data_IF_853875785084
#
_entry.id   IF_853875785084
#
_cell.length_a   1.000
_cell.length_b   1.000
_cell.length_c   1.000
_cell.angle_alpha   90.00
_cell.angle_beta   90.00
_cell.angle_gamma   90.00
#
_symmetry.space_group_name_H-M   'P 1'
#
loop_
_entity.id
_entity.type
_entity.pdbx_description
1 polymer ?
#
# COMPACT_ATOMS: atom_id res chain seq x y z
N UNK A 1 52.78 -8.10 -28.99
CA UNK A 1 52.13 -7.19 -28.41
C UNK A 1 51.22 -8.64 -27.64
N UNK A 2 51.49 -9.28 -26.76
CA UNK A 2 50.94 -10.34 -25.74
C UNK A 2 49.72 -9.56 -25.11
N UNK A 3 48.36 -9.85 -25.61
CA UNK A 3 46.92 -9.56 -24.59
C UNK A 3 47.16 -10.96 -23.90
N UNK A 4 46.98 -10.54 -22.25
CA UNK A 4 46.71 -11.06 -21.50
C UNK A 4 45.12 -11.20 -21.50
N UNK A 5 44.82 -12.75 -21.43
CA UNK A 5 43.01 -13.10 -21.37
C UNK A 5 42.74 -12.46 -20.02
N UNK A 6 41.52 -11.97 -20.01
CA UNK A 6 40.58 -11.28 -19.22
C UNK A 6 40.22 -12.37 -18.04
N UNK A 7 40.31 -12.24 -16.91
CA UNK A 7 40.26 -13.06 -16.36
C UNK A 7 38.80 -13.33 -15.79
N UNK A 8 38.09 -14.30 -16.16
CA UNK A 8 36.80 -14.13 -15.89
C UNK A 8 36.37 -14.25 -14.51
N UNK A 9 35.57 -13.45 -14.16
CA UNK A 9 35.02 -13.01 -12.76
C UNK A 9 34.46 -14.35 -12.56
N UNK A 10 34.51 -15.21 -11.26
CA UNK A 10 34.28 -16.14 -10.84
C UNK A 10 32.88 -15.54 -10.19
N UNK A 11 31.75 -16.58 -10.74
CA UNK A 11 30.05 -16.51 -10.52
C UNK A 11 30.34 -16.63 -9.09
N UNK A 12 29.57 -16.04 -7.98
CA UNK A 12 29.05 -16.28 -6.62
C UNK A 12 27.63 -17.00 -6.73
N UNK A 13 27.56 -17.98 -5.58
CA UNK A 13 26.26 -18.73 -5.75
C UNK A 13 25.24 -18.32 -4.65
N UNK A 14 24.47 -18.39 -5.21
CA UNK A 14 23.22 -17.68 -4.13
C UNK A 14 23.11 -18.81 -2.93
N UNK A 15 22.35 -18.75 -2.37
CA UNK A 15 21.97 -19.91 -1.26
C UNK A 15 20.86 -20.79 -1.83
N UNK A 16 19.67 -20.35 -2.70
CA UNK A 16 19.04 -20.82 -3.93
C UNK A 16 19.78 -21.76 -4.51
N UNK A 17 21.07 -21.88 -5.54
CA UNK A 17 21.74 -22.12 -6.37
C UNK A 17 22.39 -23.55 -5.34
N UNK A 18 22.52 -22.90 -4.07
CA UNK A 18 23.25 -24.10 -3.38
C UNK A 18 22.19 -25.63 -3.03
N UNK A 19 21.31 -24.99 -2.83
CA UNK A 19 20.04 -26.11 -2.12
C UNK A 19 19.55 -26.95 -3.21
N UNK A 20 19.77 -26.05 -4.64
CA UNK A 20 19.79 -26.82 -6.17
C UNK A 20 20.53 -27.75 -6.20
N UNK A 21 21.69 -27.26 -6.28
CA UNK A 21 22.79 -28.54 -6.07
C UNK A 21 22.81 -29.70 -5.20
N UNK A 22 22.49 -29.01 -3.98
CA UNK A 22 22.58 -30.92 -2.84
C UNK A 22 21.14 -31.12 -3.49
N UNK A 23 19.86 -30.52 -3.99
CA UNK A 23 18.62 -31.52 -4.45
C UNK A 23 19.38 -32.59 -5.55
N UNK A 24 19.91 -31.94 -6.53
CA UNK A 24 20.23 -32.56 -7.56
C UNK A 24 21.43 -33.57 -7.42
N UNK A 25 22.27 -33.58 -6.62
CA UNK A 25 23.37 -34.63 -5.72
C UNK A 25 22.39 -35.48 -5.51
N UNK A 26 21.34 -35.43 -3.95
CA UNK A 26 20.79 -36.27 -3.93
C UNK A 26 19.48 -37.04 -4.47
N UNK A 27 19.24 -36.49 -5.75
CA UNK A 27 18.99 -37.45 -7.10
C UNK A 27 19.54 -38.51 -7.73
N UNK A 28 20.71 -38.14 -7.86
CA UNK A 28 21.85 -38.98 -7.94
C UNK A 28 22.92 -38.51 -9.44
N UNK A 29 22.49 -37.31 -9.36
CA UNK A 29 23.35 -36.59 -10.61
C UNK A 29 24.59 -36.51 -10.29
N UNK A 30 25.63 -36.63 -11.07
CA UNK A 30 26.98 -36.77 -10.97
C UNK A 30 27.86 -35.48 -10.79
N UNK A 31 28.34 -34.53 -9.83
CA UNK A 31 29.03 -33.57 -9.92
C UNK A 31 29.00 -33.01 -11.43
N UNK A 32 29.60 -33.60 -12.56
CA UNK A 32 29.64 -33.26 -13.96
C UNK A 32 28.71 -32.79 -14.69
N UNK A 33 27.58 -33.32 -14.41
CA UNK A 33 26.27 -33.26 -14.66
C UNK A 33 25.37 -31.93 -14.03
N UNK A 34 25.63 -32.07 -12.79
CA UNK A 34 25.20 -31.06 -12.07
C UNK A 34 26.04 -29.68 -12.68
N UNK A 35 27.62 -30.12 -12.66
CA UNK A 35 28.24 -28.76 -13.64
C UNK A 35 28.00 -28.16 -14.98
N UNK A 36 27.16 -28.91 -15.67
CA UNK A 36 27.05 -28.71 -17.25
C UNK A 36 25.61 -28.46 -17.06
N UNK A 37 24.92 -28.64 -16.19
CA UNK A 37 23.13 -28.08 -16.36
C UNK A 37 22.59 -26.67 -15.54
N UNK A 38 24.17 -26.43 -14.77
CA UNK A 38 24.01 -24.80 -13.78
C UNK A 38 24.97 -23.92 -13.85
N UNK A 39 26.18 -24.56 -15.27
CA UNK A 39 26.80 -23.53 -15.67
C UNK A 39 28.12 -23.44 -14.64
N UNK A 40 28.16 -23.63 -13.54
CA UNK A 40 28.90 -23.65 -12.42
C UNK A 40 30.30 -24.52 -12.30
N UNK A 41 31.58 -23.55 -11.72
CA UNK A 41 32.94 -24.82 -11.14
C UNK A 41 32.53 -25.96 -10.92
N UNK A 42 33.75 -26.85 -11.33
CA UNK A 42 33.41 -28.26 -10.66
C UNK A 42 33.98 -28.03 -9.19
N UNK A 43 35.10 -27.40 -8.52
CA UNK A 43 35.74 -27.06 -7.20
C UNK A 43 34.13 -26.46 -6.55
N UNK A 44 33.45 -25.59 -7.24
CA UNK A 44 32.04 -25.08 -6.45
C UNK A 44 31.00 -26.41 -5.47
N UNK A 45 31.23 -27.26 -7.05
CA UNK A 45 29.62 -27.88 -6.80
C UNK A 45 30.23 -29.08 -5.17
N UNK A 46 31.66 -29.52 -5.89
CA UNK A 46 31.89 -30.29 -4.80
C UNK A 46 32.24 -29.60 -3.15
N UNK A 47 32.63 -27.97 -3.18
CA UNK A 47 32.42 -27.48 -1.95
C UNK A 47 30.85 -27.64 -1.51
N UNK A 48 29.70 -27.43 -2.27
CA UNK A 48 28.37 -27.23 -1.84
C UNK A 48 28.29 -28.70 -1.49
N UNK A 49 28.73 -29.60 -1.98
CA UNK A 49 28.27 -31.19 -1.12
C UNK A 49 28.82 -31.49 -0.28
N UNK A 50 30.02 -31.20 -0.12
CA UNK A 50 30.83 -31.48 0.87
C UNK A 50 30.30 -30.82 2.56
N UNK A 51 29.60 -29.28 2.12
CA UNK A 51 29.22 -28.85 3.55
C UNK A 51 27.60 -28.75 3.10
N UNK A 52 26.96 -29.90 2.98
CA UNK A 52 25.24 -30.06 2.46
C UNK A 52 24.48 -29.60 3.65
N UNK A 53 25.01 -30.39 4.91
CA UNK A 53 24.14 -30.04 6.69
C UNK A 53 24.55 -28.48 6.64
N UNK A 54 25.01 -28.19 6.75
CA UNK A 54 25.51 -26.46 6.81
C UNK A 54 24.63 -26.02 6.31
N UNK A 55 24.66 -26.19 5.08
CA UNK A 55 23.94 -25.31 3.69
C UNK A 55 22.68 -25.21 4.23
N UNK A 56 21.99 -26.57 4.71
CA UNK A 56 20.40 -26.95 4.73
C UNK A 56 19.98 -26.45 5.96
N UNK A 57 20.98 -26.65 6.49
CA UNK A 57 20.63 -25.68 8.11
C UNK A 57 20.54 -24.43 8.13
N UNK A 58 21.23 -23.64 7.47
CA UNK A 58 21.07 -22.36 7.12
C UNK A 58 20.35 -21.63 6.27
N UNK A 59 19.80 -22.79 5.33
CA UNK A 59 18.18 -22.60 4.63
C UNK A 59 16.60 -22.90 5.22
N UNK A 60 17.03 -24.09 6.35
CA UNK A 60 15.89 -24.21 7.67
C UNK A 60 16.05 -22.98 8.65
N UNK A 61 16.81 -22.25 8.62
CA UNK A 61 16.36 -21.36 9.78
C UNK A 61 16.32 -19.90 8.80
N UNK A 62 15.52 -19.84 7.75
CA UNK A 62 14.92 -19.06 7.06
C UNK A 62 15.89 -17.81 6.61
N UNK A 63 17.02 -18.42 5.90
CA UNK A 63 17.47 -17.34 5.69
C UNK A 63 17.25 -16.96 4.39
N UNK A 64 17.50 -15.73 3.56
CA UNK A 64 17.01 -15.27 2.40
C UNK A 64 17.46 -16.39 1.07
N UNK A 65 16.78 -17.05 0.29
CA UNK A 65 17.36 -17.27 -0.23
C UNK A 65 18.30 -16.80 -1.43
N UNK A 66 18.12 -15.73 -1.97
CA UNK A 66 18.91 -14.51 -3.20
C UNK A 66 20.71 -14.45 -2.66
N UNK A 67 20.28 -14.73 -1.19
CA UNK A 67 21.87 -14.01 -0.55
C UNK A 67 22.87 -15.07 -0.74
N UNK A 68 23.85 -13.94 -1.87
CA UNK A 68 25.15 -14.23 -2.33
C UNK A 68 26.06 -14.51 -1.36
N UNK A 69 26.63 -16.09 -1.14
CA UNK A 69 27.85 -16.57 -0.79
C UNK A 69 29.24 -15.47 -0.66
N UNK A 70 29.67 -14.44 0.03
CA UNK A 70 31.15 -14.38 0.10
C UNK A 70 31.17 -14.45 1.42
N UNK A 71 32.48 -15.21 1.48
CA UNK A 71 32.72 -16.61 3.23
C UNK A 71 32.04 -15.32 4.42
N UNK A 72 31.29 -16.25 4.84
CA UNK A 72 30.51 -16.04 6.50
C UNK A 72 32.10 -15.17 7.00
N UNK A 73 32.14 -14.39 6.97
CA UNK A 73 32.98 -12.81 8.08
C UNK A 73 31.56 -13.83 9.30
N UNK A 74 32.28 -14.44 10.55
CA UNK A 74 31.69 -14.27 11.61
C UNK A 74 31.49 -12.96 11.93
N UNK A 75 30.66 -12.35 12.30
CA UNK A 75 30.61 -11.36 12.91
C UNK A 75 31.09 -10.55 14.42
N UNK A 76 31.51 -10.62 14.92
CA UNK A 76 31.66 -9.88 16.22
C UNK A 76 31.08 -10.18 17.19
N UNK A 77 29.24 -10.00 16.71
CA UNK A 77 28.01 -10.36 17.85
C UNK A 77 27.09 -11.21 17.05
N UNK A 78 28.01 -12.35 16.89
CA UNK A 78 26.83 -13.62 15.84
C UNK A 78 25.72 -14.17 16.63
N UNK A 79 26.47 -14.32 17.84
CA UNK A 79 25.52 -14.77 19.35
C UNK A 79 24.38 -13.63 19.11
N UNK A 80 24.57 -12.39 19.55
CA UNK A 80 23.66 -11.21 19.12
C UNK A 80 22.92 -11.45 18.30
N UNK A 81 23.43 -10.93 17.36
CA UNK A 81 22.09 -11.47 15.70
C UNK A 81 21.51 -12.49 16.08
N UNK A 82 21.80 -14.03 16.40
CA UNK A 82 20.82 -14.97 16.40
C UNK A 82 19.72 -14.41 17.36
N UNK A 83 19.86 -13.81 18.91
CA UNK A 83 18.93 -13.69 19.35
C UNK A 83 17.67 -12.85 18.49
N UNK A 84 18.26 -11.70 18.07
CA UNK A 84 17.84 -10.41 18.15
C UNK A 84 16.71 -10.79 16.55
N UNK A 85 17.43 -11.98 15.61
CA UNK A 85 16.53 -12.48 14.84
C UNK A 85 15.50 -13.56 15.76
N UNK A 86 15.85 -14.44 16.42
CA UNK A 86 14.88 -15.30 17.03
C UNK A 86 13.52 -14.51 17.50
N UNK A 87 13.68 -13.18 18.17
CA UNK A 87 13.32 -12.29 18.94
C UNK A 87 12.13 -11.63 17.99
N UNK A 88 12.98 -11.15 16.64
CA UNK A 88 12.22 -10.85 15.55
C UNK A 88 11.19 -12.03 15.00
N UNK A 89 11.86 -12.99 14.83
CA UNK A 89 10.36 -13.74 13.89
C UNK A 89 9.71 -14.03 14.95
N UNK A 90 10.06 -13.98 16.33
CA UNK A 90 8.55 -14.53 17.50
C UNK A 90 7.93 -13.15 17.86
N UNK A 91 7.76 -12.16 17.43
CA UNK A 91 7.66 -10.55 17.71
C UNK A 91 6.42 -10.94 16.69
N UNK A 92 7.25 -10.88 15.11
CA UNK A 92 5.99 -11.16 14.29
C UNK A 92 5.28 -12.19 14.14
N UNK A 93 5.39 -13.62 14.69
CA UNK A 93 4.35 -14.28 14.13
C UNK A 93 3.21 -13.96 15.31
N UNK A 94 3.51 -13.23 16.39
CA UNK A 94 2.31 -12.45 16.97
C UNK A 94 1.52 -11.36 16.77
N UNK A 95 1.78 -11.20 15.28
CA UNK A 95 1.17 -9.96 14.84
C UNK A 95 2.07 -8.59 15.12
N UNK A 96 3.18 -8.14 16.17
CA UNK A 96 3.85 -7.60 16.24
C UNK A 96 4.45 -6.43 15.38
N UNK A 97 4.07 -5.30 14.99
CA UNK A 97 4.71 -4.04 14.62
C UNK A 97 6.10 -3.82 15.13
N UNK A 98 7.44 -4.35 14.50
CA UNK A 98 8.50 -4.29 14.55
C UNK A 98 9.40 -2.89 13.94
N UNK A 99 9.46 -1.59 14.57
CA UNK A 99 10.30 -1.17 13.54
C UNK A 99 11.71 -0.82 13.68
N UNK A 100 12.83 -0.19 13.27
CA UNK A 100 13.63 -0.19 12.85
C UNK A 100 14.27 0.37 14.33
N UNK A 101 14.07 1.05 15.27
CA UNK A 101 14.39 1.44 16.30
C UNK A 101 14.19 0.70 17.46
N UNK A 102 12.61 -0.42 17.70
CA UNK A 102 12.16 -1.03 18.43
C UNK A 102 13.20 -2.33 17.91
N UNK A 103 13.89 -3.00 16.62
CA UNK A 103 14.96 -3.82 16.77
C UNK A 103 16.42 -3.37 17.61
N UNK A 104 16.72 -2.23 17.15
CA UNK A 104 18.06 -1.70 17.62
C UNK A 104 17.95 -1.81 19.83
N UNK A 105 16.86 -0.96 19.97
CA UNK A 105 16.74 -1.23 21.14
C UNK A 105 16.59 -2.20 21.87
N UNK A 106 16.10 -3.60 21.19
CA UNK A 106 16.30 -4.96 21.71
C UNK A 106 17.50 -5.38 21.77
N UNK A 107 18.27 -5.30 20.71
CA UNK A 107 19.31 -5.84 20.46
C UNK A 107 20.20 -5.12 21.65
N UNK A 108 20.31 -3.87 22.21
CA UNK A 108 20.84 -2.86 22.96
C UNK A 108 20.61 -3.96 24.10
N UNK A 109 19.45 -4.35 24.77
CA UNK A 109 19.03 -5.40 25.57
C UNK A 109 19.73 -6.73 25.84
N UNK A 110 20.11 -7.62 24.43
CA UNK A 110 20.80 -8.28 24.78
C UNK A 110 22.05 -8.04 24.63
N UNK A 111 22.53 -7.10 23.88
CA UNK A 111 23.78 -6.59 24.36
C UNK A 111 24.44 -6.89 25.59
N UNK A 112 23.01 -6.23 26.69
CA UNK A 112 23.99 -6.36 28.00
C UNK A 112 23.70 -7.60 28.77
N UNK A 113 22.88 -8.54 27.91
CA UNK A 113 22.81 -10.00 28.98
C UNK A 113 24.10 -10.69 28.11
N UNK A 114 24.52 -10.60 26.95
CA UNK A 114 25.40 -11.17 26.52
C UNK A 114 26.97 -10.36 27.03
N UNK A 115 27.07 -9.27 27.82
CA UNK A 115 27.99 -8.72 28.05
C UNK A 115 29.04 -8.32 27.10
N UNK A 116 28.03 -7.57 25.91
CA UNK A 116 28.96 -7.06 24.80
C UNK A 116 28.99 -5.52 24.94
N UNK A 117 29.95 -5.06 26.03
CA UNK A 117 30.52 -4.20 26.12
C UNK A 117 30.99 -3.37 24.97
N UNK A 118 30.49 -1.94 24.49
CA UNK A 118 30.86 -1.24 23.13
C UNK A 118 29.43 -1.33 21.99
N UNK A 119 28.69 -2.48 22.03
CA UNK A 119 27.64 -2.86 21.05
C UNK A 119 26.93 -1.09 21.18
N UNK A 120 26.62 -0.93 20.10
CA UNK A 120 25.66 0.67 19.81
C UNK A 120 24.56 0.63 19.04
N UNK A 121 24.47 -0.51 18.47
CA UNK A 121 23.00 -1.23 17.73
C UNK A 121 23.49 0.19 16.64
N UNK A 122 24.20 0.55 15.93
CA UNK A 122 24.19 1.89 14.87
C UNK A 122 23.10 1.20 13.72
N UNK A 123 22.88 2.69 13.45
CA UNK A 123 22.52 2.41 11.42
C UNK A 123 23.15 1.35 10.86
N UNK A 124 24.33 1.12 10.66
CA UNK A 124 25.57 0.49 10.10
C UNK A 124 25.07 -1.07 10.51
N UNK A 125 24.80 -1.31 11.92
CA UNK A 125 24.40 -2.55 12.04
C UNK A 125 23.17 -3.12 11.81
N UNK A 126 22.26 -1.69 12.26
CA UNK A 126 20.58 -2.04 11.75
C UNK A 126 20.61 -2.17 10.03
N UNK A 127 21.29 -1.79 9.15
CA UNK A 127 21.22 -2.13 7.70
C UNK A 127 22.11 -3.14 7.20
N UNK A 128 22.70 -3.46 8.04
CA UNK A 128 23.65 -4.79 7.85
C UNK A 128 23.03 -5.98 8.14
N UNK A 129 22.32 -5.66 9.62
CA UNK A 129 20.89 -7.11 10.10
C UNK A 129 19.84 -6.88 9.08
N UNK A 130 19.46 -6.31 8.55
CA UNK A 130 18.45 -5.68 7.49
C UNK A 130 18.46 -6.81 6.40
N UNK A 131 19.59 -6.36 5.95
CA UNK A 131 20.00 -6.93 4.33
C UNK A 131 20.61 -8.39 4.64
N UNK A 132 21.01 -9.13 6.03
CA UNK A 132 21.02 -10.79 6.06
C UNK A 132 20.00 -11.06 6.25
N UNK A 133 19.19 -10.27 6.39
CA UNK A 133 17.55 -11.28 6.89
C UNK A 133 16.75 -10.64 5.78
N UNK A 134 17.03 -10.44 4.86
CA UNK A 134 16.26 -9.84 3.62
C UNK A 134 15.15 -8.77 4.21
N UNK A 135 15.22 -8.15 5.14
CA UNK A 135 13.83 -7.22 5.91
C UNK A 135 13.80 -6.35 4.96
N UNK A 136 12.47 -6.18 4.77
CA UNK A 136 12.40 -4.43 4.30
C UNK A 136 11.50 -3.65 4.87
N UNK A 137 11.63 -2.21 5.29
CA UNK A 137 10.21 -1.65 5.67
C UNK A 137 9.00 -1.60 4.64
N UNK A 138 7.85 -2.20 5.09
CA UNK A 138 6.51 -2.11 4.91
C UNK A 138 5.33 -1.38 5.39
N UNK A 139 4.41 -0.77 4.72
CA UNK A 139 3.61 0.17 5.85
C UNK A 139 2.68 -1.05 6.39
N UNK A 140 2.24 -0.43 7.80
CA UNK A 140 1.82 -1.22 8.40
C UNK A 140 0.33 -0.68 7.26
N UNK A 141 -0.99 -2.16 7.26
CA UNK A 141 -1.70 -2.19 6.81
C UNK A 141 -2.80 -2.44 7.78
N UNK A 142 -3.36 -1.86 8.61
CA UNK A 142 -3.69 -2.10 10.07
C UNK A 142 -5.04 -3.08 9.79
N UNK A 143 -6.27 -2.62 9.10
CA UNK A 143 -7.28 -3.15 8.90
C UNK A 143 -7.39 -4.53 7.74
N UNK A 144 -6.26 -4.78 7.15
CA UNK A 144 -6.26 -5.84 6.30
C UNK A 144 -5.74 -7.45 6.90
N UNK A 145 -5.18 -7.08 7.92
CA UNK A 145 -4.66 -8.04 8.62
C UNK A 145 -5.27 -8.72 9.74
N UNK A 146 -6.21 -8.32 10.13
CA UNK A 146 -7.24 -8.12 11.61
C UNK A 146 -8.58 -9.03 10.34
N UNK A 147 -8.66 -9.14 9.40
CA UNK A 147 -9.94 -9.34 8.47
C UNK A 147 -10.13 -10.90 8.55
N UNK A 148 -10.58 -11.70 8.92
CA UNK A 148 -10.75 -13.29 8.86
C UNK A 148 -11.00 -13.93 7.82
N UNK A 149 -10.30 -14.55 7.59
CA UNK A 149 -10.47 -15.36 6.07
C UNK A 149 -11.64 -15.64 5.84
N UNK A 150 -12.53 -16.36 6.87
CA UNK A 150 -13.59 -17.25 6.59
C UNK A 150 -15.10 -16.42 6.44
N UNK A 151 -14.82 -15.17 6.87
CA UNK A 151 -15.66 -14.07 6.41
C UNK A 151 -15.79 -13.40 4.82
N UNK A 152 -14.58 -13.63 4.17
CA UNK A 152 -14.29 -13.38 2.61
C UNK A 152 -14.16 -14.64 2.27
N UNK A 153 -13.75 -15.98 2.37
CA UNK A 153 -14.54 -16.87 1.56
C UNK A 153 -15.89 -16.57 1.40
N UNK A 154 -17.04 -16.88 2.72
CA UNK A 154 -18.18 -16.64 2.70
C UNK A 154 -18.66 -15.79 1.90
N UNK A 155 -18.06 -14.52 1.62
CA UNK A 155 -18.83 -13.36 0.85
C UNK A 155 -18.38 -13.88 -0.13
N UNK A 156 -17.29 -14.21 -0.78
CA UNK A 156 -17.25 -14.25 -2.18
C UNK A 156 -17.99 -15.58 -2.45
N UNK A 157 -18.37 -16.79 -1.92
CA UNK A 157 -19.33 -17.05 -2.33
C UNK A 157 -21.18 -17.09 -2.88
N UNK A 158 -21.30 -15.40 -1.90
CA UNK A 158 -22.49 -15.72 -1.98
C UNK A 158 -22.57 -13.97 -2.61
N UNK A 159 -21.38 -13.58 -3.15
CA UNK A 159 -21.12 -12.34 -3.92
C UNK A 159 -21.83 -12.96 -5.43
N UNK A 160 -21.55 -13.90 -6.18
CA UNK A 160 -21.68 -14.84 -7.18
C UNK A 160 -23.48 -14.47 -7.53
N UNK A 161 -24.33 -15.38 -6.56
CA UNK A 161 -25.11 -14.60 -6.05
C UNK A 161 -26.17 -13.62 -6.12
N UNK A 162 -25.21 -12.26 -5.63
CA UNK A 162 -25.84 -11.55 -5.56
C UNK A 162 -25.45 -10.89 -6.89
N UNK A 163 -24.88 -11.15 -7.41
CA UNK A 163 -24.46 -10.11 -9.03
C UNK A 163 -25.05 -11.24 -9.97
N UNK A 164 -25.54 -12.23 -9.37
CA UNK A 164 -26.79 -12.53 -11.12
C UNK A 164 -27.42 -11.70 -11.68
N UNK A 165 -27.53 -11.85 -13.23
CA UNK A 165 -28.15 -11.12 -13.84
C UNK A 165 -27.79 -9.74 -13.80
N UNK A 166 -26.97 -9.38 -13.39
CA UNK A 166 -26.30 -7.90 -13.40
C UNK A 166 -24.36 -8.10 -14.13
N UNK A 167 -24.95 -6.98 -15.24
CA UNK A 167 -23.57 -7.08 -16.32
C UNK A 167 -22.47 -6.10 -15.49
N UNK A 168 -21.26 -6.11 -15.69
CA UNK A 168 -19.86 -5.33 -14.65
C UNK A 168 -20.35 -4.25 -15.09
N UNK A 169 -20.74 -3.22 -16.00
CA UNK A 169 -20.99 -2.24 -15.93
C UNK A 169 -22.63 -1.42 -15.05
N UNK A 170 -23.28 -2.20 -14.25
CA UNK A 170 -24.18 -2.09 -13.63
C UNK A 170 -23.42 -2.65 -12.27
N UNK A 171 -22.54 -3.12 -11.90
CA UNK A 171 -21.82 -3.32 -10.65
C UNK A 171 -21.21 -2.09 -9.85
N UNK A 172 -21.58 -1.61 -9.07
CA UNK A 172 -20.90 -0.41 -8.53
C UNK A 172 -20.53 -0.93 -7.12
N UNK A 173 -19.25 0.36 -7.02
CA UNK A 173 -18.82 0.45 -5.61
C UNK A 173 -18.35 1.96 -5.47
N UNK A 174 -19.36 2.13 -4.02
CA UNK A 174 -18.84 3.94 -3.62
C UNK A 174 -17.74 3.66 -2.36
N UNK A 175 -17.58 4.45 -2.00
CA UNK A 175 -16.67 4.86 -0.73
C UNK A 175 -16.37 6.40 -0.64
N UNK A 176 -16.05 6.72 0.70
CA UNK A 176 -15.64 8.06 1.23
C UNK A 176 -14.61 8.44 1.63
N UNK A 177 -13.15 9.53 1.27
CA UNK A 177 -12.34 9.59 1.53
C UNK A 177 -12.28 11.08 2.23
N UNK A 178 -11.60 11.10 3.45
CA UNK A 178 -11.16 12.77 4.36
C UNK A 178 -9.89 12.85 2.94
N UNK A 179 -9.77 14.26 2.74
CA UNK A 179 -8.77 14.67 2.39
C UNK A 179 -8.39 16.30 3.02
N UNK A 180 -7.79 16.53 3.74
CA UNK A 180 -6.43 17.31 4.12
C UNK A 180 -5.93 17.99 3.34
N UNK A 181 -6.95 19.01 2.77
CA UNK A 181 -6.59 19.80 1.34
C UNK A 181 -5.60 20.58 1.05
N UNK A 182 -5.46 21.34 2.36
CA UNK A 182 -3.73 22.05 2.61
C UNK A 182 -2.76 21.23 3.53
N UNK A 183 -2.71 19.94 3.33
CA UNK A 183 -1.43 19.25 4.02
C UNK A 183 -0.52 19.14 3.77
N UNK A 184 0.57 19.56 4.03
CA UNK A 184 2.12 19.74 3.64
C UNK A 184 2.47 18.45 4.23
N UNK A 185 3.56 18.23 3.32
CA UNK A 185 4.07 16.84 3.31
C UNK A 185 4.88 16.87 4.68
N UNK A 186 4.72 15.89 5.44
CA UNK A 186 4.79 15.40 6.51
C UNK A 186 6.57 14.88 7.00
N UNK A 187 7.44 14.66 5.56
CA UNK A 187 8.84 14.35 6.38
C UNK A 187 9.21 15.36 5.20
N UNK A 188 10.41 15.85 5.72
CA UNK A 188 11.36 16.88 4.93
C UNK A 188 12.70 15.92 4.42
N UNK A 189 13.43 16.39 3.66
CA UNK A 189 15.12 16.12 3.83
C UNK A 189 15.28 17.51 4.61
N UNK A 190 16.62 17.18 5.08
CA UNK A 190 17.08 18.17 6.00
C UNK A 190 18.70 18.34 6.09
N UNK A 191 19.50 19.38 6.19
CA UNK A 191 21.10 18.59 6.39
C UNK A 191 21.54 18.18 7.30
N UNK A 192 22.46 17.36 7.25
CA UNK A 192 22.94 16.48 8.47
C UNK A 192 23.24 17.34 9.74
N UNK A 193 22.47 17.59 10.79
CA UNK A 193 22.69 18.26 11.74
C UNK A 193 21.66 19.51 12.40
N UNK A 194 21.01 19.39 11.00
CA UNK A 194 19.93 20.65 10.87
C UNK A 194 18.74 19.98 12.24
N UNK A 195 17.54 20.78 12.92
CA UNK A 195 16.76 20.26 13.46
C UNK A 195 15.64 20.51 12.39
N UNK A 196 14.45 19.46 12.11
CA UNK A 196 13.40 19.51 11.01
C UNK A 196 12.38 20.19 12.21
N UNK A 197 12.22 21.69 12.28
CA UNK A 197 10.87 22.53 12.41
C UNK A 197 9.76 22.46 11.13
N UNK A 198 8.47 21.79 11.67
CA UNK A 198 7.86 21.74 10.55
C UNK A 198 6.76 22.85 11.46
N UNK A 199 5.77 23.59 10.64
CA UNK A 199 5.07 24.43 10.60
C UNK A 199 3.62 23.61 10.99
N UNK A 200 2.80 24.12 11.74
CA UNK A 200 1.43 23.41 12.31
C UNK A 200 0.70 23.06 11.23
N UNK A 201 0.37 21.71 11.32
CA UNK A 201 -0.09 20.88 10.09
C UNK A 201 -1.62 21.33 10.09
N UNK A 202 -2.49 21.53 9.07
CA UNK A 202 -3.75 22.04 8.56
C UNK A 202 -4.56 21.28 8.45
N UNK A 203 -5.53 21.65 9.65
CA UNK A 203 -6.71 20.52 9.45
C UNK A 203 -7.79 20.85 8.77
N UNK A 204 -7.57 21.60 7.50
CA UNK A 204 -8.74 21.91 6.93
C UNK A 204 -8.58 20.72 5.77
N UNK A 205 -10.37 20.02 6.19
CA UNK A 205 -11.12 18.94 5.24
C UNK A 205 -11.69 19.06 4.51
N UNK A 206 -12.09 18.22 3.50
CA UNK A 206 -13.14 18.17 2.87
C UNK A 206 -13.33 16.64 2.90
N UNK A 207 -14.74 16.27 2.69
CA UNK A 207 -14.57 14.78 1.76
C UNK A 207 -15.29 14.67 0.87
N UNK A 208 -14.83 13.31 0.23
CA UNK A 208 -15.06 13.11 -1.29
C UNK A 208 -15.33 11.33 -0.95
N UNK A 209 -16.52 11.21 -2.00
CA UNK A 209 -17.18 10.23 -2.05
C UNK A 209 -17.13 10.34 -3.68
N UNK A 210 -16.35 8.97 -4.17
CA UNK A 210 -16.07 8.00 -5.27
C UNK A 210 -17.32 7.25 -5.61
N UNK A 211 -17.09 6.94 -7.13
CA UNK A 211 -18.28 5.46 -7.17
C UNK A 211 -18.03 5.38 -8.85
N UNK A 212 -17.67 4.11 -8.95
CA UNK A 212 -17.71 3.71 -10.20
C UNK A 212 -18.05 2.17 -10.24
N UNK A 213 -18.41 1.73 -11.78
CA UNK A 213 -18.20 0.32 -11.96
C UNK A 213 -17.80 -0.23 -12.45
N UNK A 214 -17.31 -1.77 -12.06
CA UNK A 214 -16.59 -2.76 -12.53
C UNK A 214 -16.14 -2.46 -13.84
N UNK A 215 -16.77 -2.29 -14.58
CA UNK A 215 -16.16 -1.57 -15.96
C UNK A 215 -14.86 -0.60 -16.03
N UNK A 216 -15.24 0.68 -15.46
CA UNK A 216 -14.74 1.35 -15.17
C UNK A 216 -15.59 2.86 -15.39
N UNK A 217 -16.56 2.83 -15.39
CA UNK A 217 -17.45 4.05 -15.31
C UNK A 217 -17.47 4.96 -14.23
N UNK A 218 -17.92 6.22 -14.42
CA UNK A 218 -17.47 6.75 -13.31
C UNK A 218 -18.72 8.00 -12.79
N UNK A 219 -18.98 7.65 -11.36
CA UNK A 219 -20.27 9.25 -11.05
C UNK A 219 -19.63 10.05 -11.06
N UNK A 220 -20.45 11.03 -11.38
CA UNK A 220 -20.62 12.43 -10.51
C UNK A 220 -19.50 12.97 -8.86
N UNK A 221 -18.29 12.76 -8.72
CA UNK A 221 -18.47 12.74 -7.11
C UNK A 221 -18.98 13.85 -6.75
N UNK A 222 -19.19 13.38 -5.37
CA UNK A 222 -19.48 13.94 -4.33
C UNK A 222 -18.56 14.76 -3.45
N UNK A 223 -18.24 15.99 -3.30
CA UNK A 223 -17.84 16.92 -2.52
C UNK A 223 -18.45 17.40 -1.12
N UNK A 224 -18.08 16.91 0.08
CA UNK A 224 -18.71 17.82 1.00
C UNK A 224 -17.32 18.49 1.99
N UNK A 225 -17.95 19.99 1.82
CA UNK A 225 -17.11 21.19 2.57
C UNK A 225 -17.67 21.51 3.85
N UNK A 226 -17.38 22.29 4.38
CA UNK A 226 -17.63 22.60 5.79
C UNK A 226 -18.64 24.11 5.62
N UNK A 227 -18.69 24.52 4.60
CA UNK A 227 -19.28 25.80 4.29
C UNK A 227 -20.48 25.79 3.07
N UNK A 228 -21.78 26.42 3.14
CA UNK A 228 -22.38 26.13 2.10
C UNK A 228 -21.88 27.12 0.85
N UNK A 229 -21.71 28.44 1.27
CA UNK A 229 -20.89 29.64 -0.22
C UNK A 229 -19.26 29.66 0.78
N UNK A 230 -18.36 28.95 0.59
CA UNK A 230 -17.43 29.39 1.04
C UNK A 230 -16.61 30.32 -0.22
N UNK A 231 -15.77 31.53 0.22
CA UNK A 231 -15.77 32.75 -0.45
C UNK A 231 -14.96 32.74 -1.45
N UNK A 232 -14.25 31.17 -1.70
CA UNK A 232 -13.58 30.83 -2.89
C UNK A 232 -14.42 30.45 -4.02
N UNK A 233 -15.99 30.44 -3.69
CA UNK A 233 -16.85 30.25 -4.90
C UNK A 233 -17.64 31.32 -5.71
N UNK A 234 -17.33 32.61 -5.02
CA UNK A 234 -17.81 33.83 -5.12
C UNK A 234 -17.52 34.01 -7.07
N UNK A 235 -18.34 34.26 -8.11
CA UNK A 235 -18.16 34.52 -9.09
C UNK A 235 -17.42 33.16 -9.90
N UNK A 236 -17.62 32.03 -9.52
CA UNK A 236 -17.52 30.49 -10.24
C UNK A 236 -18.85 29.90 -10.09
N UNK A 237 -18.87 29.11 -11.20
CA UNK A 237 -20.11 28.30 -11.65
C UNK A 237 -19.79 27.15 -11.14
N UNK A 238 -20.29 26.94 -9.63
CA UNK A 238 -19.46 25.14 -9.14
C UNK A 238 -20.61 23.98 -10.03
N UNK A 239 -21.63 24.56 -10.17
CA UNK A 239 -22.98 23.67 -11.23
C UNK A 239 -22.12 23.00 -12.42
N UNK A 240 -21.01 23.95 -13.30
CA UNK A 240 -20.68 23.41 -14.51
C UNK A 240 -19.44 22.52 -13.93
N UNK A 241 -19.07 22.63 -12.94
CA UNK A 241 -17.46 21.78 -12.21
C UNK A 241 -18.54 20.15 -12.68
N UNK A 242 -19.19 19.30 -13.10
CA UNK A 242 -19.64 17.96 -13.05
C UNK A 242 -18.88 17.24 -11.69
N UNK A 243 -19.43 17.58 -10.71
CA UNK A 243 -19.52 17.69 -9.45
C UNK A 243 -20.88 17.90 -8.41
N UNK A 244 -20.78 16.97 -7.62
CA UNK A 244 -22.34 17.55 -6.09
C UNK A 244 -21.35 18.01 -5.15
N UNK A 245 -21.56 19.56 -4.54
CA UNK A 245 -21.41 19.66 -3.39
C UNK A 245 -22.10 19.82 -2.51
N UNK A 246 -21.96 19.55 -1.34
CA UNK A 246 -23.10 19.71 -0.40
C UNK A 246 -21.77 19.94 1.23
N UNK A 247 -22.84 20.30 1.90
CA UNK A 247 -21.75 20.88 3.25
C UNK A 247 -22.72 20.60 4.44
N UNK A 248 -22.04 20.21 5.58
CA UNK A 248 -21.97 20.24 7.32
C UNK A 248 -20.93 20.57 7.62
N UNK A 249 -20.69 21.34 8.78
CA UNK A 249 -19.68 21.64 9.88
C UNK A 249 -18.50 21.15 9.67
N UNK A 250 -18.91 19.57 9.70
CA UNK A 250 -17.65 18.32 10.08
C UNK A 250 -17.03 18.19 8.66
N UNK A 251 -18.32 18.54 7.67
CA UNK A 251 -17.39 18.08 6.45
C UNK A 251 -17.30 16.69 6.60
N UNK A 252 -18.14 15.70 6.95
CA UNK A 252 -18.45 14.31 7.01
C UNK A 252 -19.55 14.24 6.21
N UNK A 253 -19.62 12.85 5.97
CA UNK A 253 -20.91 12.16 5.32
C UNK A 253 -22.03 11.94 6.48
N UNK A 254 -23.02 12.25 5.82
CA UNK A 254 -24.70 12.07 7.06
C UNK A 254 -25.46 11.40 6.51
N UNK A 255 -26.24 10.24 7.00
CA UNK A 255 -27.29 9.14 6.15
C UNK A 255 -28.49 10.19 5.71
N UNK A 256 -28.46 11.73 5.87
CA UNK A 256 -29.31 12.39 4.89
C UNK A 256 -28.50 12.62 3.52
N UNK A 257 -26.96 13.48 3.46
CA UNK A 257 -26.47 13.45 2.54
C UNK A 257 -26.02 11.93 1.91
N UNK A 258 -26.26 11.07 2.19
CA UNK A 258 -25.76 9.76 1.35
C UNK A 258 -26.92 9.79 0.53
N UNK A 259 -28.56 9.38 1.70
CA UNK A 259 -29.65 9.54 0.90
C UNK A 259 -30.08 10.54 -0.54
N UNK A 260 -29.39 11.99 0.04
CA UNK A 260 -29.93 12.53 -1.35
C UNK A 260 -28.87 12.39 -2.52
N UNK A 261 -27.93 11.85 -2.26
CA UNK A 261 -27.06 11.21 -3.43
C UNK A 261 -27.62 10.23 -4.19
N UNK A 262 -27.66 9.12 -3.10
CA UNK A 262 -28.49 8.15 -3.84
C UNK A 262 -29.83 8.74 -4.46
N UNK A 263 -30.20 9.59 -4.14
CA UNK A 263 -31.58 9.86 -5.08
C UNK A 263 -31.39 10.77 -6.37
N UNK A 264 -30.04 11.08 -6.82
CA UNK A 264 -28.98 12.04 -7.28
C UNK A 264 -29.05 10.53 -8.52
N UNK A 265 -28.25 9.83 -7.90
CA UNK A 265 -27.72 8.68 -8.73
C UNK A 265 -28.85 7.37 -9.10
N UNK A 266 -30.22 7.65 -8.36
CA UNK A 266 -31.12 6.59 -8.67
C UNK A 266 -31.64 7.30 -9.97
N UNK A 267 -32.17 8.51 -10.22
CA UNK A 267 -32.64 9.67 -11.30
C UNK A 267 -31.89 9.31 -12.34
N UNK A 268 -30.98 9.07 -12.17
CA UNK A 268 -29.68 9.55 -13.59
C UNK A 268 -29.92 7.78 -13.58
N UNK A 269 -30.18 6.86 -13.54
CA UNK A 269 -30.20 5.53 -13.90
C UNK A 269 -31.42 5.08 -14.38
N UNK A 270 -32.66 5.61 -13.24
CA UNK A 270 -34.22 5.34 -13.92
C UNK A 270 -33.80 6.25 -15.66
N UNK A 271 -33.74 7.56 -15.42
CA UNK A 271 -33.31 7.90 -17.04
C UNK A 271 -32.56 7.50 -18.07
N UNK A 272 -31.97 6.49 -17.68
CA UNK A 272 -31.18 5.59 -18.53
C UNK A 272 -31.95 3.96 -18.68
N UNK A 273 -33.12 3.86 -18.20
CA UNK A 273 -33.13 2.61 -17.92
C UNK A 273 -32.70 1.43 -17.64
N UNK A 274 -31.67 2.09 -16.82
CA UNK A 274 -30.56 0.74 -15.77
C UNK A 274 -31.12 0.99 -14.55
N UNK A 275 -30.60 -0.82 -14.27
CA UNK A 275 -30.63 -1.15 -12.65
C UNK A 275 -29.55 -1.40 -12.47
N UNK A 276 -28.70 -0.69 -11.52
CA UNK A 276 -27.65 -1.09 -10.64
C UNK A 276 -27.32 -1.82 -9.32
N UNK A 277 -26.39 -2.64 -9.19
CA UNK A 277 -25.88 -3.03 -7.62
C UNK A 277 -24.82 -1.83 -7.43
N UNK A 278 -25.33 -1.18 -5.92
CA UNK A 278 -24.19 -0.55 -5.50
C UNK A 278 -23.68 -1.10 -4.62
N UNK A 279 -22.42 -1.12 -4.09
CA UNK A 279 -21.89 -2.07 -3.60
C UNK A 279 -21.51 -1.14 -2.29
N UNK A 280 -21.59 -0.83 -1.04
CA UNK A 280 -20.81 -0.28 0.02
C UNK A 280 -20.74 -0.67 1.36
N UNK A 281 -19.67 0.08 1.96
CA UNK A 281 -19.16 -0.23 3.25
C UNK A 281 -20.32 -0.73 4.41
N UNK A 282 -20.50 -1.25 5.28
CA UNK A 282 -21.91 -1.06 6.73
C UNK A 282 -21.20 -0.34 7.81
N UNK A 283 -21.52 0.82 7.41
CA UNK A 283 -20.95 2.35 8.26
C UNK A 283 -22.42 3.31 8.55
N UNK A 284 -22.76 3.85 9.74
CA UNK A 284 -23.82 4.42 10.20
C UNK A 284 -24.24 5.46 9.57
N UNK A 285 -23.62 5.62 8.64
CA UNK A 285 -24.16 6.55 7.51
C UNK A 285 -25.06 6.30 6.26
N UNK A 286 -24.72 4.97 6.11
CA UNK A 286 -25.18 4.30 4.80
C UNK A 286 -26.32 3.61 5.62
N UNK A 287 -27.59 4.10 5.25
CA UNK A 287 -28.92 3.52 5.70
C UNK A 287 -29.23 2.46 5.31
N UNK A 288 -29.94 1.55 5.42
CA UNK A 288 -30.45 0.65 4.61
C UNK A 288 -31.82 1.47 4.00
N UNK A 289 -31.77 1.30 2.87
CA UNK A 289 -32.99 2.29 2.12
C UNK A 289 -32.94 1.62 0.99
N UNK A 290 -34.54 1.55 0.34
CA UNK A 290 -34.68 0.90 -1.04
C UNK A 290 -34.76 2.11 -1.83
N UNK A 291 -34.44 1.98 -3.17
CA UNK A 291 -34.35 2.94 -4.59
C UNK A 291 -34.96 1.76 -5.38
N UNK A 292 -35.83 2.38 -6.38
CA UNK A 292 -36.15 1.91 -7.34
C UNK A 292 -35.17 1.53 -9.03
N UNK A 293 -34.24 1.87 -8.54
CA UNK A 293 -32.89 1.39 -9.57
C UNK A 293 -31.63 1.26 -9.16
N UNK A 294 -31.38 1.21 -7.78
CA UNK A 294 -30.31 0.98 -6.98
C UNK A 294 -31.08 -0.34 -6.43
N UNK A 295 -29.80 -1.58 -6.05
CA UNK A 295 -29.93 -2.55 -5.24
C UNK A 295 -28.84 -2.03 -4.40
N UNK A 296 -29.17 -1.93 -3.26
CA UNK A 296 -27.90 -1.46 -2.41
C UNK A 296 -27.43 -2.91 -1.75
N UNK A 297 -26.20 -3.05 -1.59
CA UNK A 297 -24.87 -4.40 -1.20
C UNK A 297 -23.97 -3.80 0.05
N UNK A 298 -24.30 -4.22 1.21
CA UNK A 298 -23.37 -4.10 1.79
C UNK A 298 -22.40 -5.29 2.50
N UNK A 299 -21.20 -4.71 2.44
CA UNK A 299 -19.98 -5.07 2.72
C UNK A 299 -20.39 -6.00 4.34
N UNK A 300 -19.31 -6.92 4.47
CA UNK A 300 -19.47 -7.70 6.06
C UNK A 300 -18.44 -6.70 6.49
N UNK A 301 -18.95 -6.60 8.41
CA UNK A 301 -18.13 -5.78 9.02
C UNK A 301 -16.69 -6.18 9.24
N UNK A 302 -15.84 -4.62 9.09
CA UNK A 302 -14.16 -5.05 8.72
C UNK A 302 -13.64 -5.53 7.65
N UNK A 303 -14.68 -5.78 6.41
CA UNK A 303 -13.89 -6.31 5.54
C UNK A 303 -13.09 -5.20 4.41
N UNK A 304 -13.75 -4.05 4.48
CA UNK A 304 -13.39 -3.24 3.53
C UNK A 304 -12.25 -2.75 2.72
N UNK A 305 -10.45 -3.24 3.88
CA UNK A 305 -9.21 -3.64 3.25
C UNK A 305 -9.25 -4.61 2.50
N UNK A 306 -10.02 -5.37 2.11
CA UNK A 306 -9.89 -6.56 1.58
C UNK A 306 -11.19 -6.60 -0.04
N UNK A 307 -12.30 -6.15 0.55
CA UNK A 307 -13.28 -6.40 -0.42
C UNK A 307 -14.11 -5.21 -0.63
N UNK A 308 -13.59 -4.06 -0.47
CA UNK A 308 -14.00 -2.79 -1.03
C UNK A 308 -12.76 -2.07 -2.29
N UNK A 309 -13.63 -2.16 -3.85
CA UNK A 309 -12.32 -1.99 -4.53
C UNK A 309 -11.91 -0.22 -4.58
N UNK A 310 -13.13 0.26 -3.84
CA UNK A 310 -12.52 2.13 -4.22
C UNK A 310 -11.14 2.23 -2.69
N UNK A 311 -10.73 1.05 -1.62
CA UNK A 311 -10.08 1.21 -1.23
C UNK A 311 -9.06 -0.15 -1.58
N UNK A 312 -8.50 -0.87 -2.09
CA UNK A 312 -8.21 -1.70 -3.28
C UNK A 312 -7.00 -0.72 -3.97
N UNK A 313 -7.19 0.78 -4.35
CA UNK A 313 -6.21 1.17 -4.58
C UNK A 313 -7.02 2.65 -5.45
N UNK A 314 -8.13 2.79 -5.47
CA UNK A 314 -8.67 3.91 -6.51
C UNK A 314 -8.45 5.17 -5.74
N UNK A 315 -8.98 5.27 -4.28
CA UNK A 315 -8.84 6.27 -3.88
C UNK A 315 -7.53 6.65 -3.52
N UNK A 316 -6.73 5.92 -3.03
CA UNK A 316 -5.21 5.89 -3.48
C UNK A 316 -4.26 6.72 -4.36
N UNK A 317 -4.99 6.29 -5.74
CA UNK A 317 -4.33 6.61 -6.98
C UNK A 317 -4.67 8.23 -7.39
N UNK A 318 -5.80 8.70 -6.66
CA UNK A 318 -6.82 9.82 -7.03
C UNK A 318 -5.97 11.33 -5.88
N UNK A 319 -5.75 10.25 -4.46
CA UNK A 319 -5.13 11.15 -3.64
C UNK A 319 -3.68 11.22 -4.13
N UNK A 320 -2.90 10.09 -4.89
CA UNK A 320 -1.60 10.56 -5.48
C UNK A 320 -1.51 12.00 -6.34
N UNK A 321 -2.52 11.69 -7.94
CA UNK A 321 -2.33 12.73 -8.33
C UNK A 321 -3.18 13.88 -7.46
N UNK A 322 -4.01 14.46 -6.89
CA UNK A 322 -3.78 15.15 -5.97
C UNK A 322 -2.47 16.15 -5.35
N UNK A 323 -2.10 14.96 -4.98
CA UNK A 323 -1.11 15.51 -3.94
C UNK A 323 0.16 16.23 -5.00
N UNK A 324 0.43 15.34 -6.23
CA UNK A 324 0.93 16.05 -7.16
C UNK A 324 0.57 17.51 -7.50
N UNK A 325 -0.52 17.66 -8.07
CA UNK A 325 -1.04 18.94 -7.97
C UNK A 325 -0.64 20.11 -6.88
N UNK A 326 -0.75 19.99 -5.69
CA UNK A 326 -0.59 20.14 -4.52
C UNK A 326 0.82 20.52 -4.42
N UNK A 327 1.84 19.68 -4.49
CA UNK A 327 3.16 20.00 -4.31
C UNK A 327 3.37 20.59 -5.49
N UNK A 328 2.93 21.22 -6.63
CA UNK A 328 3.11 21.68 -7.75
C UNK A 328 3.08 23.20 -7.64
N UNK A 329 2.06 23.73 -7.13
CA UNK A 329 1.28 24.60 -6.56
C UNK A 329 1.91 25.36 -5.44
N UNK A 330 2.68 24.72 -4.20
CA UNK A 330 3.13 25.16 -3.55
C UNK A 330 4.46 25.27 -4.21
N UNK A 331 5.39 25.01 -4.91
CA UNK A 331 6.82 25.08 -5.75
C UNK A 331 6.63 26.52 -6.32
N UNK A 332 5.59 26.73 -6.88
CA UNK A 332 5.19 27.79 -8.00
C UNK A 332 4.89 29.59 -6.37
N UNK A 333 4.46 28.57 -5.48
CA UNK A 333 3.87 29.94 -4.61
C UNK A 333 5.34 30.18 -3.56
N UNK A 334 6.20 29.60 -3.62
CA UNK A 334 7.48 29.76 -2.84
C UNK A 334 7.73 30.84 -2.20
N UNK A 335 8.39 31.23 -3.46
CA UNK A 335 9.38 32.55 -3.48
C UNK A 335 8.11 33.51 -3.36
N UNK A 336 6.78 33.31 -2.85
CA UNK A 336 6.24 34.66 -2.61
C UNK A 336 5.25 34.66 -1.22
N UNK A 337 6.25 33.72 -0.67
CA UNK A 337 5.82 33.10 0.71
C UNK A 337 6.80 33.15 2.22
N UNK A 338 6.67 33.47 3.03
CA UNK A 338 7.64 33.57 3.98
C UNK A 338 7.37 32.59 5.19
N UNK A 339 6.79 31.76 4.93
CA UNK A 339 6.29 30.49 6.31
C UNK A 339 5.08 29.21 4.94
N UNK A 340 5.29 28.12 5.93
CA UNK A 340 5.06 26.97 5.27
C UNK A 340 3.40 26.89 5.39
N UNK A 341 2.74 27.78 6.69
CA UNK A 341 1.76 28.02 7.06
C UNK A 341 1.09 28.84 6.28
N UNK A 342 1.48 29.95 5.54
CA UNK A 342 1.32 31.34 4.88
C UNK A 342 1.16 30.91 3.56
N UNK A 343 1.93 29.74 3.03
CA UNK A 343 1.88 28.33 1.83
C UNK A 343 0.79 27.71 1.43
N UNK A 344 0.14 26.93 2.73
CA UNK A 344 -0.44 26.05 2.87
C UNK A 344 -1.49 26.96 2.76
N UNK A 345 -2.05 28.52 3.17
CA UNK A 345 -3.37 29.06 3.00
C UNK A 345 -3.19 29.69 1.44
N UNK A 346 -2.44 29.58 0.67
CA UNK A 346 -2.74 29.98 -0.93
C UNK A 346 -3.24 28.92 -1.35
N UNK A 347 -3.22 27.93 -0.89
CA UNK A 347 -4.61 26.49 -1.60
C UNK A 347 -6.33 27.16 -1.36
N UNK A 348 -6.71 27.35 -1.44
CA UNK A 348 -8.25 27.29 -1.96
C UNK A 348 -9.25 25.90 -1.31
N UNK A 349 -10.54 25.82 -1.21
CA UNK A 349 -11.09 24.98 -1.62
C UNK A 349 -11.15 24.55 -2.73
N UNK A 350 -11.40 25.79 -3.55
CA UNK A 350 -11.93 25.42 -5.13
C UNK A 350 -10.49 25.15 -5.45
N UNK A 351 -9.63 25.23 -5.42
CA UNK A 351 -8.44 25.05 -5.98
C UNK A 351 -8.70 23.17 -6.06
N UNK A 352 -8.59 22.98 -4.31
CA UNK A 352 -9.11 21.52 -4.15
C UNK A 352 -9.72 20.59 -4.81
N UNK A 353 -11.23 21.24 -5.02
CA UNK A 353 -12.07 20.19 -5.53
C UNK A 353 -11.87 20.46 -7.72
N UNK A 354 -11.01 21.92 -7.96
CA UNK A 354 -10.60 21.24 -9.24
C UNK A 354 -9.76 20.21 -9.52
N UNK A 355 -8.87 20.28 -8.73
CA UNK A 355 -7.74 19.09 -8.60
C UNK A 355 -8.36 17.61 -8.31
N UNK A 356 -8.82 17.26 -7.37
CA UNK A 356 -9.78 15.80 -7.25
C UNK A 356 -10.60 15.82 -8.19
N UNK A 357 -11.09 16.37 -8.49
CA UNK A 357 -12.13 16.59 -10.06
C UNK A 357 -11.25 15.84 -11.32
N UNK A 358 -9.98 16.88 -11.36
CA UNK A 358 -9.49 16.07 -12.66
C UNK A 358 -8.49 14.87 -11.98
N UNK A 359 -8.32 14.86 -10.97
CA UNK A 359 -7.69 13.58 -10.64
C UNK A 359 -8.73 12.14 -11.08
N UNK A 360 -9.82 12.79 -10.21
CA UNK A 360 -11.09 11.37 -10.88
C UNK A 360 -11.13 11.44 -12.12
N UNK A 361 -11.22 12.44 -12.92
CA UNK A 361 -11.63 12.39 -14.61
C UNK A 361 -9.87 11.54 -14.87
N UNK A 362 -9.15 11.79 -14.59
CA UNK A 362 -7.74 11.32 -15.54
C UNK A 362 -7.47 9.57 -14.82
N UNK A 363 -7.86 9.14 -13.94
CA UNK A 363 -8.06 7.90 -13.31
C UNK A 363 -7.95 6.72 -14.68
N UNK A 364 -7.26 5.69 -14.65
CA UNK A 364 -7.59 5.39 -15.57
C UNK A 364 -8.76 3.74 -15.99
N UNK A 365 -9.25 3.45 -16.47
CA UNK A 365 -10.60 2.44 -16.54
C UNK A 365 -10.01 1.64 -16.14
N UNK A 366 -8.58 0.79 -16.67
CA UNK A 366 -7.87 -0.58 -16.58
C UNK A 366 -7.33 -0.43 -15.00
N UNK A 367 -7.11 0.72 -14.24
CA UNK A 367 -6.60 0.63 -12.61
C UNK A 367 -8.50 -0.06 -11.83
N UNK A 368 -9.51 1.13 -12.26
CA UNK A 368 -10.24 0.64 -11.48
C UNK A 368 -10.75 -0.60 -11.63
N UNK A 369 -11.05 -1.62 -12.97
CA UNK A 369 -11.07 -2.62 -13.34
C UNK A 369 -10.39 -4.21 -12.31
N UNK A 370 -8.84 -3.38 -12.04
CA UNK A 370 -8.15 -4.22 -11.54
C UNK A 370 -8.60 -4.21 -10.01
N UNK A 371 -9.09 -3.30 -9.99
CA UNK A 371 -9.37 -2.86 -7.57
C UNK A 371 -10.10 -4.20 -8.29
N UNK A 372 -11.48 -4.10 -8.89
CA UNK A 372 -12.85 -4.55 -8.55
C UNK A 372 -11.99 -6.15 -9.04
N UNK A 373 -11.60 -6.64 -9.93
CA UNK A 373 -11.10 -8.04 -9.77
C UNK A 373 -9.95 -8.51 -8.88
N UNK A 374 -9.18 -7.67 -8.14
CA UNK A 374 -8.62 -8.04 -6.86
C UNK A 374 -9.66 -8.18 -5.58
N UNK A 375 -11.05 -7.73 -5.78
CA UNK A 375 -12.08 -7.94 -4.65
C UNK A 375 -13.01 -9.06 -5.28
N UNK A 376 -12.70 -9.81 -5.92
CA UNK A 376 -13.16 -10.96 -6.10
C UNK A 376 -14.24 -10.70 -7.65
N UNK A 377 -14.60 -9.38 -7.87
CA UNK A 377 -15.36 -9.13 -8.85
C UNK A 377 -15.04 -8.82 -10.29
N UNK A 378 -15.35 -10.14 -11.22
CA UNK A 378 -14.83 -10.46 -12.79
C UNK A 378 -15.86 -10.50 -13.36
N UNK A 379 -15.89 -10.60 -14.76
CA UNK A 379 -16.23 -10.93 -15.66
C UNK A 379 -16.73 -12.44 -15.53
N UNK A 380 -17.37 -12.79 -15.36
CA UNK A 380 -17.56 -14.66 -15.60
C UNK A 380 -16.78 -14.97 -16.76
N UNK A 381 -16.19 -16.42 -16.75
CA UNK A 381 -15.44 -16.91 -17.90
C UNK A 381 -16.44 -17.59 -18.40
#
# INVERSE_FOLDING_TARGET
MNTVPASKKRKVMTLDERVRVIKLSNQGDSAGKIVASLGLGKTQVQRVIRNKEEILKEWESGVSGKRKYSQVRKTQYDDLNRLVWEWFCSARAKGLPVSGTLLQSKAIMFSLELNHDGFMASNGWLESFKARHNIRCAALSGEAADVDPTVVDDWEKRLETILEGYELEDIYNADETGVFFRALPTKSLVVRGEQCSGGKKSKDRLTLLLACSATGHKLKPLVIGKSKKPRCFKGKNIGALNIIYRHNNKAWMTSQLFCEWLDIVNNQMRSSNRKIILIVDNCAAHPHVERSNIKLVFLPPNTTAKLQPCDAGIIQAVKLQYRKKLLRKIVFAFDEVESASSLAKKVTLFDAIMWLRHAWSLLPETTIQKCFAHCGIKASR
#
